data_IF_194272211943
#
_entry.id   IF_194272211943
#
_cell.length_a   1.000
_cell.length_b   1.000
_cell.length_c   1.000
_cell.angle_alpha   90.00
_cell.angle_beta   90.00
_cell.angle_gamma   90.00
#
_symmetry.space_group_name_H-M   'P 1'
#
loop_
_entity.id
_entity.type
_entity.pdbx_description
1 polymer ?
#
# COMPACT_ATOMS: atom_id res chain seq x y z
N UNK A 1 -4.86 9.78 -5.61
CA UNK A 1 -3.26 10.26 -6.13
C UNK A 1 -3.07 11.52 -5.07
N UNK A 2 -3.43 12.58 -5.06
CA UNK A 2 -2.85 13.56 -4.10
C UNK A 2 -2.71 13.33 -3.04
N UNK A 3 -3.42 12.38 -2.14
CA UNK A 3 -3.14 12.39 -0.43
C UNK A 3 -1.84 11.56 -0.56
N UNK A 4 -1.26 10.59 -1.61
CA UNK A 4 -0.10 10.40 -1.43
C UNK A 4 1.02 10.89 -1.37
N UNK A 5 0.84 11.98 -2.72
CA UNK A 5 2.07 12.87 -2.30
C UNK A 5 1.97 13.60 -1.36
N UNK A 6 0.76 14.15 -0.98
CA UNK A 6 1.05 15.43 0.18
C UNK A 6 1.42 14.14 1.64
N UNK A 7 1.50 12.99 1.94
CA UNK A 7 2.18 12.47 2.73
C UNK A 7 3.36 12.49 2.77
N UNK A 8 4.10 12.30 1.12
CA UNK A 8 5.18 12.56 1.28
C UNK A 8 5.88 14.30 1.40
N UNK A 9 5.56 15.22 1.25
CA UNK A 9 5.43 16.54 1.51
C UNK A 9 5.53 17.17 2.52
N UNK A 10 4.40 16.45 3.59
CA UNK A 10 4.48 16.56 5.26
C UNK A 10 5.11 15.84 5.68
N UNK A 11 6.04 14.44 5.18
CA UNK A 11 7.01 14.35 6.07
C UNK A 11 8.47 15.19 6.17
N UNK A 12 8.93 14.96 7.15
CA UNK A 12 9.93 15.52 7.64
C UNK A 12 11.19 15.26 6.61
N UNK A 13 12.32 16.00 6.12
CA UNK A 13 13.50 15.66 5.12
C UNK A 13 14.26 14.50 6.03
N UNK A 14 14.62 15.10 7.63
CA UNK A 14 15.41 14.62 8.28
C UNK A 14 14.52 12.94 8.57
N UNK A 15 13.31 12.49 8.73
CA UNK A 15 12.35 11.13 8.60
C UNK A 15 13.09 10.26 7.35
N UNK A 16 12.65 11.30 6.59
CA UNK A 16 12.90 10.48 5.53
C UNK A 16 14.82 10.16 5.33
N UNK A 17 15.74 11.04 5.31
CA UNK A 17 17.14 10.41 5.15
C UNK A 17 17.41 9.33 6.39
N UNK A 18 16.82 9.65 7.70
CA UNK A 18 16.72 8.26 8.39
C UNK A 18 16.39 7.33 7.90
N UNK A 19 15.49 7.04 7.38
CA UNK A 19 14.75 5.67 6.67
C UNK A 19 15.27 5.35 5.55
N UNK A 20 16.04 6.26 4.60
CA UNK A 20 16.59 6.19 3.68
C UNK A 20 18.23 5.56 4.70
N UNK A 21 19.04 6.03 5.52
CA UNK A 21 19.83 5.06 5.91
C UNK A 21 19.83 3.93 6.94
N UNK A 22 18.73 3.57 7.52
CA UNK A 22 17.96 2.27 7.59
C UNK A 22 17.66 1.38 6.36
N UNK A 23 17.46 1.64 5.23
CA UNK A 23 17.04 1.12 4.44
C UNK A 23 18.58 0.53 3.58
N UNK A 24 19.16 1.56 3.55
CA UNK A 24 20.99 1.56 2.98
C UNK A 24 22.17 0.42 3.97
N UNK A 25 21.73 0.24 5.22
CA UNK A 25 22.37 -0.40 6.12
C UNK A 25 21.65 -1.99 6.75
N UNK A 26 20.48 -2.00 5.72
CA UNK A 26 19.42 -3.37 6.10
C UNK A 26 20.00 -4.40 5.66
N UNK A 27 20.52 -5.11 6.11
CA UNK A 27 20.89 -6.82 5.92
C UNK A 27 19.75 -8.03 5.57
N UNK A 28 18.62 -7.37 5.02
CA UNK A 28 17.29 -8.09 5.01
C UNK A 28 17.13 -8.20 3.55
N UNK A 29 17.03 -9.18 2.60
CA UNK A 29 16.66 -9.75 1.79
C UNK A 29 15.22 -9.43 1.23
N UNK A 30 14.09 -8.99 2.28
CA UNK A 30 12.76 -8.81 1.67
C UNK A 30 13.41 -6.94 1.38
N UNK A 31 13.60 -5.98 2.56
CA UNK A 31 13.48 -4.37 2.33
C UNK A 31 14.78 -4.53 1.18
N UNK A 32 15.46 -4.98 1.16
CA UNK A 32 16.56 -5.10 -0.80
C UNK A 32 15.43 -5.09 -1.94
N UNK A 33 14.50 -5.83 -2.17
CA UNK A 33 13.34 -5.94 -3.01
C UNK A 33 12.61 -4.57 -3.23
N UNK A 34 11.90 -3.94 -1.89
CA UNK A 34 11.42 -3.10 -1.85
C UNK A 34 11.69 -2.00 -2.61
N UNK A 35 13.18 -1.90 -1.70
CA UNK A 35 14.33 -0.46 -2.38
C UNK A 35 14.57 -0.81 -3.94
N UNK A 36 14.59 -2.35 -4.40
CA UNK A 36 14.62 -2.37 -5.94
C UNK A 36 13.35 -1.82 -6.94
N UNK A 37 12.19 -2.18 -6.08
CA UNK A 37 10.50 -1.42 -6.42
C UNK A 37 10.73 0.01 -6.84
N UNK A 38 10.99 0.63 -5.91
CA UNK A 38 11.85 1.74 -5.73
C UNK A 38 12.44 2.60 -7.10
N UNK A 39 12.02 2.31 -8.57
CA UNK A 39 12.73 3.53 -9.63
C UNK A 39 12.94 4.39 -9.23
N UNK A 40 14.37 4.81 -9.68
CA UNK A 40 14.50 6.82 -9.61
C UNK A 40 13.25 7.49 -10.27
N UNK A 41 12.95 6.79 -11.17
CA UNK A 41 12.03 7.67 -12.54
C UNK A 41 10.27 7.44 -12.08
N UNK A 42 10.21 6.65 -11.00
CA UNK A 42 8.65 6.47 -11.08
C UNK A 42 8.54 5.34 -9.74
N UNK A 43 7.73 5.99 -8.28
CA UNK A 43 7.17 5.54 -7.54
C UNK A 43 5.66 4.30 -7.59
N UNK A 44 5.93 4.52 -8.90
CA UNK A 44 4.19 3.66 -9.54
C UNK A 44 4.63 2.24 -9.96
N UNK A 45 4.28 1.02 -9.54
CA UNK A 45 4.78 0.08 -9.80
C UNK A 45 3.96 -0.56 -11.05
N UNK A 46 2.74 -0.24 -10.49
CA UNK A 46 1.35 -0.54 -11.57
C UNK A 46 0.44 0.96 -11.36
N UNK A 47 -0.87 0.92 -12.01
CA UNK A 47 -1.55 2.03 -11.83
C UNK A 47 -2.04 1.84 -10.76
N UNK A 48 -2.25 1.19 -9.54
CA UNK A 48 -2.97 2.18 -8.52
C UNK A 48 -1.77 1.20 -6.89
N UNK A 49 -0.45 0.61 -7.48
CA UNK A 49 0.63 0.12 -7.34
C UNK A 49 1.25 1.12 -6.62
N UNK A 50 1.80 1.93 -5.38
CA UNK A 50 2.78 3.21 -5.11
C UNK A 50 3.69 2.17 -4.16
N UNK A 51 5.07 2.73 -4.63
CA UNK A 51 5.76 2.37 -3.36
C UNK A 51 6.09 3.47 -2.93
N UNK A 52 6.16 4.53 -2.97
CA UNK A 52 6.62 5.97 -2.57
C UNK A 52 6.45 5.76 -0.91
N UNK A 53 5.65 5.25 0.11
CA UNK A 53 5.30 5.17 1.71
C UNK A 53 6.86 4.37 2.23
N UNK A 54 7.38 3.42 1.18
CA UNK A 54 8.66 3.09 1.76
C UNK A 54 9.80 3.69 1.90
N UNK A 55 9.45 5.15 1.56
CA UNK A 55 10.56 6.28 1.68
C UNK A 55 10.36 6.99 3.36
N UNK A 56 9.40 6.60 3.73
CA UNK A 56 9.02 7.27 4.88
C UNK A 56 8.97 6.14 6.19
N UNK A 57 8.29 5.25 5.80
CA UNK A 57 8.11 3.95 6.76
C UNK A 57 8.93 2.71 5.93
N UNK A 58 9.98 1.70 5.73
CA UNK A 58 10.69 1.29 5.72
C UNK A 58 10.29 -0.41 5.84
N UNK A 59 9.23 -0.21 6.74
CA UNK A 59 8.35 -1.87 7.29
C UNK A 59 6.71 -1.95 5.86
N UNK A 60 7.02 -0.89 4.81
CA UNK A 60 5.82 -0.73 4.26
C UNK A 60 6.01 -0.60 2.89
N UNK A 61 6.34 -1.46 1.44
CA UNK A 61 6.76 -1.46 0.46
C UNK A 61 5.84 -1.03 -0.44
N UNK A 62 4.57 -1.56 -0.55
CA UNK A 62 3.46 -0.76 -1.62
C UNK A 62 2.69 -0.44 -0.98
N UNK A 63 1.68 0.58 -1.06
CA UNK A 63 0.78 1.05 -0.67
C UNK A 63 -0.66 0.93 -2.27
N UNK A 64 -1.58 0.19 -1.84
CA UNK A 64 -3.03 0.69 -2.94
C UNK A 64 -3.79 1.62 -2.89
N UNK A 65 -3.31 2.90 -4.07
CA UNK A 65 -3.64 4.11 -3.76
C UNK A 65 -4.98 4.12 -5.17
N UNK A 66 -5.87 5.09 -4.98
CA UNK A 66 -6.44 4.97 -5.75
C UNK A 66 -7.80 5.15 -5.35
N UNK A 67 -9.43 5.21 -5.67
CA UNK A 67 -10.76 5.37 -5.42
C UNK A 67 -10.80 4.36 -4.48
N UNK A 68 -12.30 4.24 -3.80
CA UNK A 68 -12.43 2.88 -3.13
C UNK A 68 -12.63 1.50 -4.12
N UNK A 69 -13.35 1.84 -5.37
CA UNK A 69 -13.45 1.09 -6.60
C UNK A 69 -12.28 0.03 -6.92
N UNK A 70 -11.57 1.47 -7.24
CA UNK A 70 -10.18 0.69 -7.37
C UNK A 70 -9.18 -0.14 -6.66
N UNK A 71 -9.13 0.50 -5.31
CA UNK A 71 -8.74 -0.59 -4.25
C UNK A 71 -9.52 -1.64 -4.35
N UNK A 72 -10.47 -2.04 -4.05
CA UNK A 72 -11.45 -2.84 -4.29
C UNK A 72 -11.04 -4.22 -5.55
N UNK A 73 -11.06 -3.19 -6.67
CA UNK A 73 -10.55 -4.52 -7.82
C UNK A 73 -9.32 -4.71 -7.29
N UNK A 74 -8.31 -3.64 -7.10
CA UNK A 74 -6.51 -4.30 -7.05
C UNK A 74 -6.77 -5.43 -5.73
N UNK A 75 -7.55 -5.26 -4.81
CA UNK A 75 -7.39 -6.31 -3.62
C UNK A 75 -8.04 -7.66 -4.30
N UNK A 76 -9.16 -7.48 -5.13
CA UNK A 76 -9.52 -9.04 -6.37
C UNK A 76 -8.72 -9.01 -6.60
N UNK A 77 -7.82 -8.69 -7.57
CA UNK A 77 -6.75 -9.05 -8.66
C UNK A 77 -5.65 -9.85 -7.46
N UNK A 78 -5.12 -9.81 -6.36
CA UNK A 78 -4.66 -10.10 -5.41
C UNK A 78 -5.29 -11.72 -5.09
N UNK A 79 -6.62 -11.26 -4.86
CA UNK A 79 -7.18 -12.70 -4.06
C UNK A 79 -7.41 -13.82 -5.47
N UNK A 80 -7.82 -13.20 -6.47
CA UNK A 80 -7.48 -14.17 -7.52
C UNK A 80 -6.52 -14.78 -8.26
N UNK A 81 -5.06 -13.80 -7.73
CA UNK A 81 -4.11 -15.20 -7.72
C UNK A 81 -3.69 -15.84 -6.44
N UNK A 82 -4.31 -16.23 -5.94
CA UNK A 82 -4.60 -16.89 -4.65
C UNK A 82 -3.87 -16.24 -3.07
N UNK A 83 -4.06 -14.81 -2.87
CA UNK A 83 -3.74 -14.12 -1.53
C UNK A 83 -5.45 -14.40 -0.91
N UNK A 84 -5.02 -15.12 0.31
CA UNK A 84 -6.31 -14.91 1.39
C UNK A 84 -6.51 -14.41 2.32
N UNK A 85 -5.36 -13.78 2.75
CA UNK A 85 -4.68 -12.60 4.00
C UNK A 85 -4.27 -11.69 3.72
N UNK A 86 -5.28 -10.41 3.89
CA UNK A 86 -4.25 -9.17 3.50
C UNK A 86 -4.17 -8.47 5.49
N UNK A 87 -3.13 -7.88 5.51
CA UNK A 87 -2.91 -7.09 6.49
C UNK A 87 -2.53 -5.16 5.97
N UNK A 88 -3.78 -4.75 6.73
CA UNK A 88 -4.02 -3.81 6.35
C UNK A 88 -2.80 -2.76 7.11
N UNK A 89 -2.56 -1.27 6.96
CA UNK A 89 -2.28 -0.78 7.42
C UNK A 89 -2.53 1.02 7.34
N UNK A 90 -2.50 2.08 8.15
CA UNK A 90 -2.64 3.08 7.72
C UNK A 90 -2.60 3.98 9.07
N UNK A 91 -1.14 5.21 8.69
CA UNK A 91 -0.83 6.32 9.03
C UNK A 91 -1.55 7.69 9.30
N UNK A 92 -2.26 7.90 8.63
CA UNK A 92 -3.15 9.25 8.16
C UNK A 92 -4.00 9.89 9.43
N UNK A 93 -4.59 9.08 9.98
CA UNK A 93 -5.83 9.47 10.57
C UNK A 93 -6.76 7.86 11.72
N UNK A 94 -6.97 8.07 12.94
CA UNK A 94 -7.23 7.54 14.41
C UNK A 94 -9.16 7.03 13.14
N UNK A 95 -9.61 7.38 12.44
CA UNK A 95 -10.77 7.00 11.92
C UNK A 95 -10.41 6.92 10.50
N UNK A 96 -9.15 6.25 10.37
CA UNK A 96 -8.91 5.11 8.74
C UNK A 96 -9.67 3.94 8.91
N UNK A 97 -9.65 3.30 9.99
CA UNK A 97 -9.96 2.07 10.08
C UNK A 97 -11.33 2.18 9.98
N UNK A 98 -12.96 2.82 10.33
CA UNK A 98 -13.83 2.71 10.02
C UNK A 98 -13.48 3.40 8.63
N UNK A 99 -12.93 4.12 8.40
CA UNK A 99 -13.32 4.83 6.69
C UNK A 99 -13.04 3.55 5.66
N UNK A 100 -11.98 2.72 6.08
CA UNK A 100 -11.44 1.31 4.89
C UNK A 100 -12.25 0.41 5.47
N UNK A 101 -12.87 -0.31 6.98
CA UNK A 101 -13.66 -1.03 7.25
C UNK A 101 -15.31 -0.33 6.06
N UNK A 102 -15.32 0.47 6.65
CA UNK A 102 -16.85 0.29 5.71
C UNK A 102 -16.57 0.77 4.20
N UNK A 103 -16.07 1.32 3.56
CA UNK A 103 -15.96 1.65 2.18
C UNK A 103 -14.97 0.74 1.25
N UNK A 104 -14.57 -0.21 2.13
CA UNK A 104 -13.52 -1.40 1.04
C UNK A 104 -13.72 -2.53 1.69
N UNK A 105 -13.51 -2.68 2.54
CA UNK A 105 -13.33 -4.13 3.19
C UNK A 105 -15.02 -5.06 3.51
N UNK A 106 -16.00 -4.13 3.78
CA UNK A 106 -17.28 -4.52 3.50
C UNK A 106 -17.53 -5.39 2.36
N UNK A 107 -17.36 -3.91 1.17
CA UNK A 107 -17.51 -4.38 -0.26
C UNK A 107 -16.87 -5.28 -0.83
N UNK A 108 -15.95 -5.38 -0.56
CA UNK A 108 -14.99 -6.72 -0.91
C UNK A 108 -15.22 -7.55 -0.62
N UNK A 109 -15.62 -7.78 1.05
CA UNK A 109 -16.21 -9.52 1.05
C UNK A 109 -17.02 -9.44 0.49
N UNK A 110 -18.19 -8.70 0.68
CA UNK A 110 -19.46 -8.96 -0.18
C UNK A 110 -19.55 -9.46 -1.45
N UNK A 111 -18.38 -8.94 -2.23
CA UNK A 111 -17.97 -9.03 -3.88
C UNK A 111 -17.16 -10.34 -3.88
N UNK A 112 -16.45 -10.71 -2.58
CA UNK A 112 -15.49 -12.22 -2.79
C UNK A 112 -16.97 -13.26 -2.33
N UNK A 113 -17.56 -12.90 -1.49
CA UNK A 113 -18.27 -13.90 -1.57
C UNK A 113 -19.77 -14.27 -2.63
N UNK A 114 -19.86 -13.26 -3.04
CA UNK A 114 -20.32 -13.51 -4.27
C UNK A 114 -20.09 -13.80 -5.65
N UNK A 115 -18.96 -13.87 -5.54
CA UNK A 115 -17.75 -14.88 -6.68
C UNK A 115 -17.89 -16.50 -6.45
N UNK A 116 -17.84 -16.32 -5.00
CA UNK A 116 -17.56 -17.55 -4.51
C UNK A 116 -18.98 -18.64 -4.82
N UNK A 117 -20.44 -18.38 -4.84
CA UNK A 117 -21.47 -18.55 -4.82
C UNK A 117 -21.88 -18.81 -6.35
N UNK A 118 -21.15 -18.12 -6.88
CA UNK A 118 -20.99 -18.86 -8.54
C UNK A 118 -20.08 -19.64 -9.12
N UNK A 119 -19.72 -20.12 -8.66
CA UNK A 119 -18.01 -21.07 -9.15
C UNK A 119 -18.76 -22.19 -8.47
#
# INVERSE_FOLDING_TARGET
>A
YEEAYELLERTPAALKRMTKLFLDNADSVGLRRYKDLITKDSMWIDDHLWGGLSLVNPSNSISIVGSYEEVISTLTDFWEIGANYFLITSQISEHEIERIGQNVVQPFKKKIEKLIQVN
#
